data_IF_740237404694
#
_entry.id   IF_740237404694
#
_cell.length_a   1.000
_cell.length_b   1.000
_cell.length_c   1.000
_cell.angle_alpha   90.00
_cell.angle_beta   90.00
_cell.angle_gamma   90.00
#
_symmetry.space_group_name_H-M   'P 1'
#
loop_
_entity.id
_entity.type
_entity.pdbx_description
1 polymer ?
#
# COMPACT_ATOMS: atom_id res chain seq x y z
N UNK A 1 -0.12 -17.82 -8.48
CA UNK A 1 0.09 -16.41 -8.83
C UNK A 1 -0.42 -15.91 -7.53
N UNK A 2 -0.01 -14.39 -7.22
CA UNK A 2 -0.51 -13.65 -5.94
C UNK A 2 -1.43 -13.11 -6.51
N UNK A 3 -2.59 -12.65 -5.03
CA UNK A 3 -3.99 -12.03 -5.63
C UNK A 3 -3.59 -10.88 -4.47
N UNK A 4 -3.58 -9.68 -5.06
CA UNK A 4 -3.93 -8.34 -4.19
C UNK A 4 -5.17 -7.73 -4.68
N UNK A 5 -5.98 -7.50 -3.47
CA UNK A 5 -7.38 -7.09 -3.70
C UNK A 5 -6.97 -4.99 -2.82
N UNK A 6 -7.94 -4.33 -4.04
CA UNK A 6 -7.75 -2.82 -3.64
C UNK A 6 -8.85 -2.61 -2.42
N UNK A 7 -8.36 -2.08 -1.69
CA UNK A 7 -9.65 -1.88 -0.45
C UNK A 7 -10.68 -0.48 -0.86
N UNK A 8 -9.72 0.24 -1.74
CA UNK A 8 -10.25 1.25 -2.11
C UNK A 8 -11.37 0.86 -3.70
N UNK A 9 -11.47 -0.19 -3.94
CA UNK A 9 -12.70 -0.48 -4.65
C UNK A 9 -13.98 -0.45 -4.57
N UNK A 10 -14.36 -0.72 -3.81
CA UNK A 10 -15.62 -0.09 -3.38
C UNK A 10 -16.01 0.59 -2.30
N UNK A 11 -16.42 1.87 -3.01
CA UNK A 11 -16.92 2.54 -1.99
C UNK A 11 -17.99 2.85 -1.41
N UNK A 12 -19.28 1.86 -1.53
CA UNK A 12 -20.33 1.70 -1.00
C UNK A 12 -20.16 0.80 0.46
N UNK A 13 -19.49 0.06 0.53
CA UNK A 13 -19.10 -0.17 1.96
C UNK A 13 -17.90 0.68 3.15
N UNK A 14 -18.01 0.07 4.34
CA UNK A 14 -16.93 0.63 5.04
C UNK A 14 -16.09 -0.08 4.89
N UNK A 15 -14.80 0.84 5.05
CA UNK A 15 -13.40 -0.30 4.81
C UNK A 15 -13.31 -1.32 6.38
N UNK A 16 -14.04 -1.52 6.96
CA UNK A 16 -14.11 -2.62 8.25
C UNK A 16 -15.00 -3.55 7.46
N UNK A 17 -15.85 -3.46 7.43
CA UNK A 17 -16.92 -4.49 6.51
C UNK A 17 -16.06 -5.36 5.39
N UNK A 18 -15.22 -4.42 4.33
CA UNK A 18 -14.50 -4.85 3.15
C UNK A 18 -13.27 -5.85 3.41
N UNK A 19 -12.76 -5.50 4.31
CA UNK A 19 -11.56 -6.03 5.23
C UNK A 19 -11.74 -7.04 5.69
N UNK A 20 -13.17 -7.03 6.53
CA UNK A 20 -13.59 -9.00 6.55
C UNK A 20 -13.91 -9.57 5.65
N UNK A 21 -14.82 -8.82 4.58
CA UNK A 21 -14.84 -9.86 3.64
C UNK A 21 -13.79 -10.45 2.79
N UNK A 22 -12.38 -9.91 2.40
CA UNK A 22 -11.60 -9.73 2.04
C UNK A 22 -10.39 -11.19 2.70
N UNK A 23 -10.80 -11.05 3.88
CA UNK A 23 -9.95 -11.25 4.94
C UNK A 23 -10.61 -13.30 4.95
N UNK A 24 -12.19 -13.23 4.22
CA UNK A 24 -12.60 -14.45 4.17
C UNK A 24 -12.41 -15.50 2.89
N UNK A 25 -12.21 -14.13 1.73
CA UNK A 25 -11.14 -14.79 0.22
C UNK A 25 -9.91 -14.97 0.45
N UNK A 26 -9.76 -15.72 -0.43
CA UNK A 26 -8.23 -16.46 -0.92
C UNK A 26 -7.67 -15.31 -1.64
N UNK A 27 -7.41 -14.27 -1.37
CA UNK A 27 -6.69 -13.38 -1.53
C UNK A 27 -4.86 -13.48 -0.97
N UNK A 28 -4.10 -12.97 -1.14
CA UNK A 28 -2.98 -12.78 -0.88
C UNK A 28 -2.25 -11.81 0.17
N UNK A 29 -2.92 -10.22 -0.58
CA UNK A 29 -2.38 -9.44 -0.10
C UNK A 29 -3.54 -8.02 0.08
N UNK A 30 -3.58 -7.21 0.83
CA UNK A 30 -4.54 -6.19 0.38
C UNK A 30 -3.50 -5.02 -0.30
N UNK A 31 -4.01 -4.24 -1.58
CA UNK A 31 -3.17 -2.78 -1.92
C UNK A 31 -3.87 -1.67 -1.57
N UNK A 32 -3.59 -0.74 -1.21
CA UNK A 32 -3.68 0.25 -0.99
C UNK A 32 -2.83 1.49 -1.93
N UNK A 33 -3.26 1.96 -2.23
CA UNK A 33 -3.23 2.96 -3.27
C UNK A 33 -2.99 4.33 -2.60
N UNK A 34 -1.80 5.12 -2.74
CA UNK A 34 -1.44 6.25 -2.08
C UNK A 34 -0.99 7.42 -3.30
N UNK A 35 -1.56 8.23 -3.66
CA UNK A 35 -1.19 8.99 -4.56
C UNK A 35 -1.40 10.65 -3.57
N UNK A 36 -0.24 10.60 -3.87
CA UNK A 36 0.09 12.21 -2.50
C UNK A 36 -0.12 13.65 -3.24
N UNK A 37 -0.87 13.64 -4.14
CA UNK A 37 -1.63 14.59 -4.81
C UNK A 37 -3.01 14.95 -4.50
N UNK A 38 -3.57 13.33 -3.46
CA UNK A 38 -5.27 13.49 -3.59
C UNK A 38 -5.42 13.14 -2.96
N UNK A 39 -4.51 12.40 -1.54
CA UNK A 39 -4.77 11.88 -0.28
C UNK A 39 -3.42 12.26 0.61
N UNK A 40 -3.76 12.64 2.06
CA UNK A 40 -2.90 12.63 2.76
C UNK A 40 -2.23 11.28 3.66
N UNK A 41 -0.84 11.93 3.97
CA UNK A 41 -0.04 10.67 4.64
C UNK A 41 -1.25 10.06 5.88
N UNK A 42 -1.40 10.62 6.25
CA UNK A 42 -2.37 10.58 7.83
C UNK A 42 -3.35 9.75 7.62
N UNK A 43 -3.98 10.31 6.83
CA UNK A 43 -5.40 8.67 6.50
C UNK A 43 -4.61 7.86 5.87
N UNK A 44 -4.01 7.41 4.87
CA UNK A 44 -3.43 6.38 4.57
C UNK A 44 -2.49 5.44 5.87
N UNK A 45 -2.14 6.34 6.68
CA UNK A 45 -1.52 5.54 8.21
C UNK A 45 -2.75 5.01 8.85
N UNK A 46 -3.68 5.70 8.73
CA UNK A 46 -4.62 5.21 9.56
C UNK A 46 -5.64 3.80 8.86
N UNK A 47 -5.52 4.06 7.88
CA UNK A 47 -6.29 2.98 7.03
C UNK A 47 -5.31 1.52 7.04
N UNK A 48 -3.95 1.79 6.95
CA UNK A 48 -3.16 0.67 7.43
C UNK A 48 -3.22 0.22 8.66
N UNK A 49 -3.77 1.20 9.86
CA UNK A 49 -3.51 0.67 10.78
C UNK A 49 -4.68 -0.10 11.31
N UNK A 50 -6.00 0.68 10.65
CA UNK A 50 -7.34 -0.40 10.95
C UNK A 50 -7.16 -1.63 10.09
N UNK A 51 -6.71 -1.27 9.34
CA UNK A 51 -6.15 -2.93 8.54
C UNK A 51 -5.11 -4.32 8.91
N UNK A 52 -4.02 -3.79 9.68
CA UNK A 52 -3.60 -4.48 10.86
C UNK A 52 -3.99 -4.64 12.32
N UNK A 53 -4.87 -4.37 12.40
CA UNK A 53 -6.18 -4.95 13.58
C UNK A 53 -7.19 -5.68 12.74
N UNK A 54 -7.66 -5.80 12.36
CA UNK A 54 -8.41 -6.35 11.41
C UNK A 54 -8.41 -8.02 10.57
N UNK A 55 -6.85 -7.68 10.13
CA UNK A 55 -6.72 -9.42 9.36
C UNK A 55 -5.37 -9.35 9.74
N UNK A 56 -4.40 -10.45 8.98
CA UNK A 56 -2.91 -10.53 8.90
C UNK A 56 -2.46 -10.36 7.90
N UNK A 57 -3.23 -9.90 6.78
CA UNK A 57 -2.44 -10.31 5.51
C UNK A 57 -1.67 -9.35 4.98
N UNK A 58 -0.28 -9.38 4.58
CA UNK A 58 0.34 -8.11 4.10
C UNK A 58 -0.28 -6.87 3.11
N UNK A 59 -0.09 -6.26 3.09
CA UNK A 59 -0.06 -5.13 2.46
C UNK A 59 1.09 -4.88 1.52
N UNK A 60 -0.11 -4.35 0.42
CA UNK A 60 0.44 -3.54 -0.90
C UNK A 60 0.27 -2.61 -1.26
N UNK A 61 1.58 -1.53 -1.04
CA UNK A 61 1.15 -0.39 -1.09
C UNK A 61 1.87 0.63 -2.17
N UNK A 62 0.93 0.99 -3.43
CA UNK A 62 1.36 1.33 -4.00
C UNK A 62 1.31 2.91 -4.14
N UNK A 63 2.45 3.74 -4.14
CA UNK A 63 2.92 4.77 -4.15
C UNK A 63 2.81 5.63 -5.44
N UNK A 64 2.40 6.54 -5.78
CA UNK A 64 1.72 7.27 -6.96
C UNK A 64 2.49 8.95 -6.56
N UNK A 65 3.79 8.87 -6.44
CA UNK A 65 4.51 10.14 -6.22
C UNK A 65 5.83 10.17 -6.84
N UNK A 66 5.89 11.91 -7.34
CA UNK A 66 6.90 12.39 -8.24
C UNK A 66 8.41 12.21 -7.39
N UNK A 67 8.00 12.51 -5.80
CA UNK A 67 9.33 12.07 -5.21
C UNK A 67 9.27 11.24 -3.91
N UNK A 68 9.03 9.76 -4.15
CA UNK A 68 8.72 9.06 -3.69
C UNK A 68 9.44 8.67 -2.15
N UNK A 69 10.70 9.23 -2.71
CA UNK A 69 11.90 8.87 -1.61
C UNK A 69 11.64 9.47 0.18
N UNK A 70 11.15 10.56 0.14
CA UNK A 70 10.33 11.04 1.29
C UNK A 70 9.31 10.00 1.88
N UNK A 71 8.77 9.15 1.82
CA UNK A 71 8.02 7.89 2.25
C UNK A 71 8.58 6.40 3.10
N UNK A 72 10.09 6.85 2.74
CA UNK A 72 10.84 5.69 3.40
C UNK A 72 11.03 5.34 4.55
N UNK A 73 10.93 6.36 5.23
CA UNK A 73 10.51 6.21 6.96
C UNK A 73 9.68 5.33 7.25
N UNK A 74 8.35 6.21 6.64
CA UNK A 74 6.96 5.91 6.47
C UNK A 74 6.56 4.02 6.15
N UNK A 75 6.98 4.05 5.19
CA UNK A 75 7.12 2.09 5.01
C UNK A 75 7.63 1.70 6.10
N UNK A 76 9.44 1.72 6.67
CA UNK A 76 9.77 0.92 7.27
C UNK A 76 9.11 1.30 8.76
N UNK A 77 8.87 2.02 9.48
CA UNK A 77 7.48 2.69 10.40
C UNK A 77 6.79 1.61 10.71
N UNK A 78 5.84 1.38 9.34
CA UNK A 78 4.26 0.49 9.11
C UNK A 78 4.93 -1.01 8.49
N UNK A 79 6.12 -1.01 8.72
CA UNK A 79 6.69 -2.64 8.32
C UNK A 79 5.72 -2.66 6.66
N UNK A 80 5.62 -2.09 5.75
CA UNK A 80 4.97 -2.48 4.68
C UNK A 80 6.17 -3.67 4.25
N UNK A 81 5.12 -4.92 3.55
CA UNK A 81 5.86 -5.90 3.17
C UNK A 81 5.80 -5.77 1.55
N UNK A 82 5.39 -5.16 0.80
CA UNK A 82 5.57 -5.13 -0.73
C UNK A 82 5.06 -3.14 -0.81
N UNK A 83 5.97 -2.91 -1.80
CA UNK A 83 5.90 -1.41 -2.07
C UNK A 83 5.98 -1.44 -3.62
N UNK A 84 5.11 -0.56 -4.12
CA UNK A 84 5.02 -0.12 -5.74
C UNK A 84 5.13 1.08 -6.17
N UNK A 85 6.14 1.48 -7.01
CA UNK A 85 6.45 2.95 -7.23
C UNK A 85 6.02 3.09 -8.61
N UNK A 86 4.92 3.87 -9.12
CA UNK A 86 4.30 4.40 -10.42
C UNK A 86 5.60 4.69 -10.68
N UNK A 87 5.94 4.16 -12.02
CA UNK A 87 7.27 4.76 -13.00
C UNK A 87 6.84 5.98 -13.69
N UNK A 88 6.27 6.36 -14.14
CA UNK A 88 6.31 7.71 -14.75
C UNK A 88 5.73 8.69 -14.18
N UNK A 89 5.76 8.56 -12.60
CA UNK A 89 5.15 9.93 -12.00
C UNK A 89 6.75 10.45 -11.48
N UNK A 90 7.70 9.39 -11.53
CA UNK A 90 9.26 9.39 -10.35
C UNK A 90 9.68 10.56 -11.40
N UNK A 91 10.47 11.87 -10.57
CA UNK A 91 11.53 12.48 -11.01
C UNK A 91 12.41 12.59 -10.11
N UNK A 92 12.65 11.76 -9.55
CA UNK A 92 13.84 11.66 -8.44
C UNK A 92 14.41 9.71 -9.10
N UNK A 93 15.78 9.68 -8.13
CA UNK A 93 16.27 8.43 -8.44
C UNK A 93 15.69 7.84 -7.06
N UNK A 94 15.61 6.57 -7.03
CA UNK A 94 14.81 6.17 -6.05
C UNK A 94 16.19 5.17 -4.98
N UNK A 95 15.50 5.50 -3.86
CA UNK A 95 16.64 5.16 -3.13
C UNK A 95 15.77 3.97 -2.56
N UNK A 96 16.57 2.68 -2.63
CA UNK A 96 15.35 1.51 -2.28
C UNK A 96 16.38 0.97 -0.78
N UNK A 97 15.97 1.21 0.35
CA UNK A 97 16.07 0.76 1.73
C UNK A 97 15.94 -0.88 1.62
N UNK A 98 17.35 -1.58 0.94
CA UNK A 98 17.09 -3.43 1.34
C UNK A 98 16.36 -3.90 2.71
N UNK A 99 15.63 -3.55 3.13
CA UNK A 99 15.48 -4.34 4.22
C UNK A 99 14.34 -5.58 3.74
N UNK A 100 14.98 -6.76 5.24
CA UNK A 100 14.46 -7.98 5.03
C UNK A 100 12.90 -8.32 4.91
N UNK A 101 11.98 -7.24 5.14
CA UNK A 101 10.45 -6.99 5.44
C UNK A 101 10.21 -6.26 4.48
N UNK A 102 10.68 -5.84 3.46
CA UNK A 102 9.61 -5.00 2.37
C UNK A 102 10.80 -5.70 0.84
N UNK A 103 9.56 -5.89 -0.16
CA UNK A 103 9.98 -6.22 -1.39
C UNK A 103 9.19 -5.18 -2.33
N UNK A 104 10.59 -4.50 -3.12
CA UNK A 104 9.85 -3.63 -4.19
C UNK A 104 9.66 -3.72 -5.39
N UNK A 105 8.65 -3.32 -5.80
CA UNK A 105 8.01 -2.95 -7.65
C UNK A 105 8.05 -1.79 -7.92
N UNK A 106 8.07 -1.95 -9.46
CA UNK A 106 8.06 -0.64 -10.19
C UNK A 106 6.44 -1.18 -10.95
N UNK A 107 5.45 -0.19 -10.88
CA UNK A 107 4.36 -0.12 -12.01
C UNK A 107 4.50 0.66 -12.99
N UNK A 108 4.36 -0.15 -14.47
CA UNK A 108 4.80 0.71 -15.54
C UNK A 108 2.99 0.67 -16.27
N UNK A 109 2.45 1.74 -16.97
CA UNK A 109 1.32 2.13 -17.70
C UNK A 109 1.43 2.00 -19.10
#
# INVERSE_FOLDING_TARGET
MKISASIYSNKDRTLENLIKDLDNYNVDMLHVDFNDKKNELNKIEKDIKQIRNLCEKPIDLHIISDTPNKYSKFIKDNKIEYVTYQLENIVEELNINKSNHTKYGIAIT
#
